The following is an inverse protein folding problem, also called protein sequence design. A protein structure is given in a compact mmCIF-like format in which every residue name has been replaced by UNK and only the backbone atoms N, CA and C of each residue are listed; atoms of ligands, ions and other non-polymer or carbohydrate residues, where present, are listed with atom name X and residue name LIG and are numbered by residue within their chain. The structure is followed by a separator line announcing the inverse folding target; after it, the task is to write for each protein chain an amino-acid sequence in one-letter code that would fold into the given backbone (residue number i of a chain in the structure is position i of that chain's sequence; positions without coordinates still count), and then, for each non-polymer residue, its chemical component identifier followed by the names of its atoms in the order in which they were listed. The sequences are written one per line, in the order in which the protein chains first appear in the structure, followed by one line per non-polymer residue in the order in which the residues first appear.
data_IF_081498195235
#
_entry.id   IF_081498195235
#
_cell.length_a   1.000
_cell.length_b   1.000
_cell.length_c   1.000
_cell.angle_alpha   90.00
_cell.angle_beta   90.00
_cell.angle_gamma   90.00
#
_symmetry.space_group_name_H-M   'P 1'
#
loop_
_entity.id
_entity.type
_entity.pdbx_description
1 polymer ?
#
# COMPACT_ATOMS: atom_id res chain seq x y z
N UNK A 1 -5.45 28.76 -4.41
CA UNK A 1 -6.64 27.24 -4.43
C UNK A 1 -7.73 28.37 -3.99
N UNK A 2 -8.75 27.87 -4.31
CA UNK A 2 -10.02 28.60 -4.16
C UNK A 2 -10.73 28.63 -3.41
N UNK A 3 -11.39 29.58 -2.33
CA UNK A 3 -11.62 29.45 -1.35
C UNK A 3 -13.29 29.91 -1.36
N UNK A 4 -14.21 29.44 -0.34
CA UNK A 4 -15.66 29.49 0.09
C UNK A 4 -16.00 29.74 1.66
N UNK A 5 -16.97 31.11 1.59
CA UNK A 5 -17.40 30.52 3.04
C UNK A 5 -18.46 29.33 2.79
N UNK A 6 -18.23 28.84 4.40
CA UNK A 6 -18.77 27.51 4.96
C UNK A 6 -20.67 27.74 4.62
N UNK A 7 -21.20 28.84 4.73
CA UNK A 7 -22.56 28.86 4.18
C UNK A 7 -22.99 28.99 2.84
N UNK A 8 -21.81 29.10 1.77
CA UNK A 8 -21.74 29.02 0.27
C UNK A 8 -21.93 28.11 0.45
N UNK A 9 -21.09 27.07 0.82
CA UNK A 9 -20.75 25.81 0.20
C UNK A 9 -21.73 25.24 1.01
N UNK A 10 -22.68 25.33 2.08
CA UNK A 10 -23.84 24.75 2.31
C UNK A 10 -24.85 24.85 0.97
N UNK A 11 -24.77 26.23 0.56
CA UNK A 11 -25.88 26.11 -0.36
C UNK A 11 -25.75 25.48 -1.67
N UNK A 12 -24.33 25.76 -1.86
CA UNK A 12 -24.05 24.89 -3.18
C UNK A 12 -23.47 23.53 -3.46
N UNK A 13 -23.11 22.76 -2.24
CA UNK A 13 -22.65 21.72 -1.58
C UNK A 13 -22.49 20.43 -2.86
N UNK A 14 -22.97 19.82 -3.68
CA UNK A 14 -23.66 19.23 -4.27
C UNK A 14 -22.84 19.61 -6.12
N UNK A 15 -23.07 20.70 -6.17
CA UNK A 15 -22.34 21.84 -7.22
C UNK A 15 -20.97 22.00 -7.06
N UNK A 16 -20.66 22.28 -6.34
CA UNK A 16 -19.16 22.19 -5.66
C UNK A 16 -18.57 20.80 -5.90
N UNK A 17 -18.88 19.58 -5.34
CA UNK A 17 -18.49 18.28 -5.33
C UNK A 17 -18.48 18.11 -6.74
N UNK A 18 -19.55 18.59 -7.08
CA UNK A 18 -19.68 17.91 -9.28
C UNK A 18 -18.26 18.34 -9.67
N UNK A 19 -18.03 20.05 -9.10
CA UNK A 19 -17.14 20.59 -10.02
C UNK A 19 -15.70 19.82 -9.97
N UNK A 20 -15.46 20.40 -8.00
CA UNK A 20 -14.04 19.59 -7.89
C UNK A 20 -13.75 18.15 -8.60
N UNK A 21 -14.87 17.27 -8.78
CA UNK A 21 -14.34 16.00 -9.01
C UNK A 21 -14.05 15.73 -10.42
N UNK A 22 -14.63 16.77 -11.30
CA UNK A 22 -14.91 17.09 -13.07
C UNK A 22 -13.25 17.62 -13.27
N UNK A 23 -13.31 18.85 -12.52
CA UNK A 23 -11.54 19.72 -12.78
C UNK A 23 -10.52 19.34 -12.08
N UNK A 24 -10.21 18.29 -10.79
CA UNK A 24 -9.78 18.16 -10.00
C UNK A 24 -9.13 19.10 -9.06
N UNK A 25 -9.71 20.17 -9.05
CA UNK A 25 -9.38 21.61 -8.04
C UNK A 25 -9.83 21.52 -7.50
N UNK A 26 -9.12 21.85 -5.91
CA UNK A 26 -9.42 21.42 -4.84
C UNK A 26 -10.14 22.97 -4.60
N UNK A 27 -10.98 22.94 -2.97
CA UNK A 27 -11.49 24.15 -2.95
C UNK A 27 -11.20 24.03 -1.25
N UNK A 28 -10.63 25.41 -0.92
CA UNK A 28 -11.13 25.73 0.68
C UNK A 28 -11.85 25.90 0.76
N UNK A 29 -12.50 25.47 2.37
CA UNK A 29 -13.94 26.17 3.16
C UNK A 29 -13.77 26.87 4.77
N UNK A 30 -13.99 28.32 4.63
CA UNK A 30 -13.45 28.80 5.41
C UNK A 30 -15.00 29.24 6.08
N UNK A 31 -14.68 29.08 7.73
CA UNK A 31 -15.77 30.02 8.72
C UNK A 31 -15.57 31.16 9.45
N UNK A 32 -16.18 32.07 9.52
CA UNK A 32 -15.39 33.79 9.67
C UNK A 32 -14.06 33.97 9.52
N UNK A 33 -13.40 33.65 8.20
CA UNK A 33 -12.20 33.63 7.67
C UNK A 33 -10.91 32.87 7.80
N UNK A 34 -11.64 31.68 9.03
CA UNK A 34 -10.80 30.90 9.06
C UNK A 34 -10.52 29.53 8.12
N UNK A 35 -9.86 29.02 7.77
CA UNK A 35 -9.82 27.57 7.47
C UNK A 35 -10.56 26.85 8.19
N UNK A 36 -11.57 25.73 7.22
CA UNK A 36 -12.51 24.52 8.13
C UNK A 36 -12.23 23.33 7.86
N UNK A 37 -11.94 23.48 6.66
CA UNK A 37 -11.85 21.98 5.38
C UNK A 37 -11.62 22.44 4.23
N UNK A 38 -11.46 21.03 3.64
CA UNK A 38 -10.83 21.57 1.92
C UNK A 38 -11.43 20.32 1.83
N UNK A 39 -11.90 20.38 0.28
CA UNK A 39 -12.51 19.60 -0.50
C UNK A 39 -12.12 19.17 -1.25
N UNK A 40 -11.25 18.21 -1.84
CA UNK A 40 -10.21 17.74 -3.26
C UNK A 40 -10.94 17.08 -3.77
N UNK A 41 -10.47 16.47 -5.05
CA UNK A 41 -11.27 15.28 -5.39
C UNK A 41 -11.01 14.24 -5.09
N UNK A 42 -12.03 13.25 -5.54
CA UNK A 42 -12.17 11.75 -4.61
C UNK A 42 -10.80 11.27 -5.14
N UNK A 43 -10.30 10.47 -4.15
CA UNK A 43 -8.83 9.41 -4.59
C UNK A 43 -9.13 8.50 -5.57
N UNK A 44 -8.25 8.93 -6.45
CA UNK A 44 -8.17 7.66 -7.69
C UNK A 44 -8.37 6.06 -7.07
N UNK A 45 -9.38 5.69 -7.57
CA UNK A 45 -9.68 4.03 -7.28
C UNK A 45 -8.99 3.54 -7.34
N UNK A 46 -7.84 2.79 -6.51
CA UNK A 46 -7.15 1.90 -6.17
C UNK A 46 -7.09 1.19 -7.26
N UNK A 47 -6.53 0.92 -8.41
CA UNK A 47 -6.22 0.03 -9.30
C UNK A 47 -6.35 -1.49 -8.76
N UNK A 48 -7.22 -2.61 -8.61
CA UNK A 48 -7.05 -3.51 -8.39
C UNK A 48 -6.10 -4.15 -8.44
N UNK A 49 -5.35 -4.56 -6.98
CA UNK A 49 -3.76 -4.76 -7.43
C UNK A 49 -3.74 -6.26 -7.70
N UNK A 50 -3.80 -6.73 -8.93
CA UNK A 50 -4.18 -8.01 -9.48
C UNK A 50 -3.26 -8.78 -8.89
N UNK A 51 -3.46 -10.02 -8.48
CA UNK A 51 -2.42 -11.11 -7.74
C UNK A 51 -2.04 -11.87 -9.46
N UNK A 52 -0.71 -11.21 -9.62
CA UNK A 52 0.31 -11.69 -10.56
C UNK A 52 0.52 -10.39 -11.24
N UNK A 53 0.48 -9.16 -11.01
CA UNK A 53 0.52 -8.07 -11.85
C UNK A 53 2.41 -7.93 -12.27
N UNK A 54 3.36 -8.82 -11.18
CA UNK A 54 4.57 -8.65 -11.80
C UNK A 54 5.24 -10.29 -12.22
N UNK A 55 4.04 -10.86 -12.46
CA UNK A 55 4.43 -12.41 -13.22
C UNK A 55 5.37 -12.27 -14.02
N UNK A 56 6.25 -13.22 -14.20
CA UNK A 56 7.22 -13.01 -15.13
C UNK A 56 8.60 -11.90 -15.88
N UNK A 57 8.25 -10.71 -14.32
CA UNK A 57 8.97 -9.82 -14.22
C UNK A 57 10.28 -9.85 -13.09
N UNK A 58 10.16 -11.38 -12.10
CA UNK A 58 11.51 -11.21 -11.74
C UNK A 58 12.32 -12.40 -12.08
N UNK A 59 13.87 -12.05 -12.45
CA UNK A 59 14.72 -12.76 -12.36
C UNK A 59 15.43 -13.72 -11.01
N UNK A 60 15.99 -14.99 -10.93
CA UNK A 60 16.31 -15.61 -10.09
C UNK A 60 18.00 -15.21 -10.14
N UNK A 61 18.16 -14.26 -9.28
CA UNK A 61 19.81 -14.38 -9.12
C UNK A 61 21.24 -15.00 -8.35
N UNK A 62 20.19 -16.21 -7.61
CA UNK A 62 21.13 -17.09 -6.84
C UNK A 62 20.35 -18.70 -6.81
N UNK A 63 21.03 -19.49 -5.54
CA UNK A 63 20.32 -20.28 -5.13
C UNK A 63 19.15 -19.80 -4.51
N UNK A 64 17.84 -20.79 -4.77
CA UNK A 64 16.51 -20.56 -4.40
C UNK A 64 16.69 -21.92 -3.31
N UNK A 65 17.14 -23.33 -3.14
CA UNK A 65 17.35 -24.25 -2.68
C UNK A 65 17.78 -24.10 -1.32
N UNK A 66 19.01 -23.24 -1.08
CA UNK A 66 19.89 -23.15 -0.45
C UNK A 66 19.49 -21.99 1.10
N UNK A 67 19.70 -22.34 2.12
CA UNK A 67 18.95 -21.39 3.05
C UNK A 67 19.70 -19.87 2.92
N UNK A 68 18.76 -18.80 3.02
CA UNK A 68 18.87 -17.33 3.12
C UNK A 68 19.79 -17.24 4.11
N UNK A 69 19.67 -17.90 5.03
CA UNK A 69 20.72 -17.45 6.42
C UNK A 69 22.35 -18.83 6.52
N UNK A 70 22.75 -18.61 6.79
CA UNK A 70 23.96 -19.98 6.81
C UNK A 70 23.59 -20.76 7.68
N UNK A 71 23.80 -22.14 7.23
CA UNK A 71 23.22 -23.56 7.27
C UNK A 71 23.26 -24.00 8.59
N UNK A 72 24.33 -23.47 9.51
CA UNK A 72 24.07 -23.56 10.80
C UNK A 72 23.19 -23.15 11.65
N UNK A 73 22.82 -22.03 11.14
CA UNK A 73 21.64 -21.33 11.87
C UNK A 73 20.45 -21.90 12.26
N UNK A 74 20.58 -23.14 11.02
CA UNK A 74 19.29 -24.01 11.06
C UNK A 74 19.51 -25.80 11.18
N UNK A 75 18.78 -25.26 12.58
CA UNK A 75 19.25 -26.81 13.56
C UNK A 75 19.07 -28.45 12.59
N UNK A 76 17.83 -28.26 11.44
CA UNK A 76 17.52 -29.57 10.78
C UNK A 76 18.63 -29.57 9.80
N UNK A 77 19.81 -28.42 9.50
CA UNK A 77 20.77 -28.86 8.71
C UNK A 77 22.39 -29.06 9.47
N UNK A 78 22.58 -29.30 10.66
CA UNK A 78 23.70 -28.94 11.83
C UNK A 78 23.93 -30.53 11.38
N UNK A 79 25.28 -30.77 10.67
CA UNK A 79 26.10 -31.66 10.61
C UNK A 79 25.93 -32.29 12.26
N UNK A 80 25.16 -32.40 13.26
CA UNK A 80 25.82 -33.08 14.33
C UNK A 80 26.23 -34.66 14.33
N UNK A 81 27.74 -34.60 15.04
CA UNK A 81 28.30 -36.04 14.86
C UNK A 81 27.23 -36.98 15.70
N UNK A 82 27.08 -38.24 15.17
CA UNK A 82 26.52 -39.45 15.73
C UNK A 82 24.71 -39.20 15.53
N UNK A 83 24.31 -38.53 14.73
CA UNK A 83 23.05 -38.04 14.25
C UNK A 83 22.66 -38.02 13.35
N UNK A 84 23.15 -39.41 12.78
CA UNK A 84 23.07 -39.49 11.02
C UNK A 84 21.17 -40.24 10.59
N UNK A 85 20.80 -40.34 9.19
CA UNK A 85 19.77 -41.09 9.50
C UNK A 85 19.35 -42.79 10.06
N UNK A 86 20.83 -43.27 10.44
CA UNK A 86 20.72 -44.59 10.47
C UNK A 86 20.74 -44.62 12.05
N UNK A 87 20.43 -43.88 12.76
CA UNK A 87 20.09 -43.76 14.01
C UNK A 87 18.23 -44.23 14.17
N UNK A 88 17.46 -44.46 13.33
CA UNK A 88 15.99 -44.77 13.60
C UNK A 88 16.11 -46.12 14.05
N UNK A 89 16.61 -47.03 13.43
CA UNK A 89 16.32 -48.35 13.03
C UNK A 89 17.11 -49.31 14.20
N UNK A 90 16.96 -48.84 15.42
CA UNK A 90 17.69 -49.11 16.69
C UNK A 90 16.51 -49.40 18.25
#
# INVERSE_FOLDING_TARGET
MEEMKISEFKATCLAVLARVGRTGKPILVTRFGKPVAQVGPPPKAAGHIWLGVLRDQGTILGDLIEPASSSDDWEVLRDVPGVGPESADR
#
